data_IF_316156894335
#
_entry.id   IF_316156894335
#
_cell.length_a   1.000
_cell.length_b   1.000
_cell.length_c   1.000
_cell.angle_alpha   90.00
_cell.angle_beta   90.00
_cell.angle_gamma   90.00
#
_symmetry.space_group_name_H-M   'P 1'
#
loop_
_entity.id
_entity.type
_entity.pdbx_description
1 polymer ?
#
# COMPACT_ATOMS: atom_id res chain seq x y z
N UNK A 1 -10.53 -35.13 6.25
CA UNK A 1 -10.84 -36.02 5.53
C UNK A 1 -12.25 -35.04 6.06
N UNK A 2 -13.13 -34.33 4.80
CA UNK A 2 -13.90 -33.92 4.94
C UNK A 2 -15.46 -34.19 5.10
N UNK A 3 -16.22 -34.10 5.66
CA UNK A 3 -17.30 -34.53 6.30
C UNK A 3 -18.44 -35.54 5.60
N UNK A 4 -18.61 -34.65 4.32
CA UNK A 4 -18.76 -35.45 2.73
C UNK A 4 -18.05 -36.76 2.64
N UNK A 5 -16.89 -37.02 2.13
CA UNK A 5 -16.56 -38.35 2.23
C UNK A 5 -16.44 -39.54 3.20
N UNK A 6 -16.62 -38.81 4.21
CA UNK A 6 -16.98 -39.64 5.80
C UNK A 6 -18.44 -40.33 5.41
N UNK A 7 -19.35 -39.88 5.11
CA UNK A 7 -20.61 -40.10 4.72
C UNK A 7 -20.66 -41.17 3.07
N UNK A 8 -19.83 -40.59 2.35
CA UNK A 8 -19.91 -41.37 1.03
C UNK A 8 -19.30 -42.45 1.20
N UNK A 9 -18.19 -43.03 2.24
CA UNK A 9 -17.67 -43.97 2.60
C UNK A 9 -18.54 -44.91 3.33
N UNK A 10 -19.10 -44.74 4.63
CA UNK A 10 -20.13 -45.26 4.81
C UNK A 10 -21.59 -45.92 4.26
N UNK A 11 -21.77 -45.23 3.45
CA UNK A 11 -22.81 -44.99 2.28
C UNK A 11 -22.17 -46.47 1.31
N UNK A 12 -21.39 -46.29 0.47
CA UNK A 12 -20.98 -46.95 -0.65
C UNK A 12 -19.80 -47.99 -0.40
N UNK A 13 -19.21 -47.98 0.72
CA UNK A 13 -18.21 -48.87 1.08
C UNK A 13 -18.45 -49.88 2.36
N UNK A 14 -19.31 -49.42 3.37
CA UNK A 14 -19.75 -49.87 4.70
C UNK A 14 -21.33 -50.05 4.59
N UNK A 15 -22.17 -49.70 3.43
CA UNK A 15 -23.47 -50.20 3.32
C UNK A 15 -24.08 -49.96 4.36
N UNK A 16 -23.83 -48.91 5.06
CA UNK A 16 -24.63 -47.97 6.05
C UNK A 16 -26.04 -47.07 5.30
N UNK A 17 -27.31 -47.84 6.27
CA UNK A 17 -28.22 -46.79 5.81
C UNK A 17 -28.10 -45.67 6.54
N UNK A 18 -29.18 -44.94 5.15
CA UNK A 18 -28.99 -43.24 5.73
C UNK A 18 -29.38 -42.57 7.22
N UNK A 19 -30.36 -43.56 7.45
CA UNK A 19 -30.79 -43.81 9.14
C UNK A 19 -29.27 -43.27 10.49
N UNK A 20 -28.97 -44.82 9.75
CA UNK A 20 -27.80 -45.41 10.38
C UNK A 20 -25.98 -43.92 10.62
N UNK A 21 -26.34 -43.66 9.29
CA UNK A 21 -24.92 -42.22 8.93
C UNK A 21 -25.59 -40.91 9.74
N UNK A 22 -27.11 -40.77 9.71
CA UNK A 22 -27.57 -39.79 10.81
C UNK A 22 -27.50 -39.85 12.08
N UNK A 23 -27.27 -41.15 12.75
CA UNK A 23 -27.40 -41.28 13.89
C UNK A 23 -25.42 -41.01 14.31
N UNK A 24 -25.01 -41.28 13.19
CA UNK A 24 -23.27 -41.93 13.57
C UNK A 24 -22.67 -40.19 13.66
N UNK A 25 -23.36 -39.37 12.28
CA UNK A 25 -22.55 -38.25 12.19
C UNK A 25 -23.45 -36.60 12.56
N UNK A 26 -24.29 -36.81 13.32
CA UNK A 26 -25.07 -36.42 14.00
C UNK A 26 -25.89 -35.26 12.43
N UNK A 27 -25.75 -35.55 11.33
CA UNK A 27 -25.92 -34.57 10.18
C UNK A 27 -27.85 -35.41 10.02
N UNK A 28 -28.14 -34.00 9.26
CA UNK A 28 -29.53 -34.43 9.09
C UNK A 28 -29.91 -35.32 7.72
N UNK A 29 -30.75 -36.18 8.04
CA UNK A 29 -31.05 -37.20 6.41
C UNK A 29 -30.95 -36.62 5.50
N UNK A 30 -31.23 -34.65 5.06
CA UNK A 30 -31.91 -34.25 3.47
C UNK A 30 -30.41 -33.95 3.30
N UNK A 31 -29.58 -33.68 4.41
CA UNK A 31 -27.79 -33.09 4.41
C UNK A 31 -26.92 -34.60 4.08
N UNK A 32 -27.48 -35.64 3.98
CA UNK A 32 -26.84 -36.51 3.99
C UNK A 32 -27.51 -37.27 2.92
N UNK A 33 -28.51 -37.33 2.20
CA UNK A 33 -28.90 -37.32 0.75
C UNK A 33 -28.50 -36.47 -0.51
N UNK A 34 -28.49 -35.27 0.08
CA UNK A 34 -27.51 -34.21 -0.84
C UNK A 34 -26.02 -34.67 -0.94
N UNK A 35 -25.36 -35.12 -0.07
CA UNK A 35 -24.09 -35.46 -0.09
C UNK A 35 -23.85 -36.59 -1.12
N UNK A 36 -24.90 -37.53 -0.94
CA UNK A 36 -24.74 -38.74 -1.92
C UNK A 36 -25.13 -38.30 -3.68
N UNK A 37 -26.12 -37.53 -3.43
CA UNK A 37 -26.45 -37.12 -4.82
C UNK A 37 -25.39 -36.23 -6.00
N UNK A 38 -24.64 -35.36 -4.91
CA UNK A 38 -23.63 -34.31 -5.07
C UNK A 38 -22.20 -35.46 -5.56
N UNK A 39 -22.09 -35.72 -7.13
CA UNK A 39 -21.00 -37.00 -7.58
C UNK A 39 -19.50 -36.77 -7.15
N UNK A 40 -19.45 -35.27 -6.80
CA UNK A 40 -17.78 -34.91 -6.45
C UNK A 40 -18.17 -34.19 -5.10
N UNK A 41 -16.83 -34.84 -4.08
CA UNK A 41 -17.07 -34.44 -2.29
C UNK A 41 -16.54 -33.01 -2.41
N UNK A 42 -17.02 -31.81 -2.91
CA UNK A 42 -16.99 -30.18 -2.87
C UNK A 42 -17.58 -29.65 -1.60
N UNK A 43 -16.41 -29.67 -1.40
CA UNK A 43 -16.42 -28.01 -0.22
C UNK A 43 -17.94 -27.37 -0.47
N UNK A 44 -19.12 -27.01 0.57
CA UNK A 44 -20.05 -26.10 -0.16
C UNK A 44 -19.90 -24.82 0.15
N UNK A 45 -19.41 -23.87 -1.29
CA UNK A 45 -19.62 -23.11 -1.26
C UNK A 45 -20.88 -21.99 -0.69
N UNK A 46 -20.40 -21.55 0.36
CA UNK A 46 -21.42 -20.29 0.33
C UNK A 46 -21.38 -19.27 -0.43
N UNK A 47 -21.82 -19.55 -1.24
CA UNK A 47 -21.77 -17.87 -2.17
C UNK A 47 -23.07 -16.77 -1.59
N UNK A 48 -22.89 -16.38 -1.13
CA UNK A 48 -23.70 -14.86 -0.94
C UNK A 48 -24.14 -13.95 -2.12
N UNK A 49 -25.06 -14.19 -2.42
CA UNK A 49 -25.49 -12.78 -3.67
C UNK A 49 -25.41 -11.40 -3.27
N UNK A 50 -24.69 -10.34 -3.87
CA UNK A 50 -23.75 -9.09 -3.29
C UNK A 50 -25.82 -8.40 -2.94
N UNK A 51 -25.77 -7.80 -1.67
CA UNK A 51 -27.27 -7.37 -1.11
C UNK A 51 -27.05 -6.14 -1.67
N UNK A 52 -28.11 -5.31 -1.76
CA UNK A 52 -28.39 -3.97 -2.31
C UNK A 52 -28.16 -3.39 -0.66
N UNK A 53 -27.77 -2.49 -0.93
CA UNK A 53 -27.38 -2.14 0.84
C UNK A 53 -27.76 -0.57 0.75
N UNK A 54 -27.80 0.50 1.60
CA UNK A 54 -28.43 2.02 2.07
C UNK A 54 -26.63 2.52 0.82
N UNK A 55 -25.97 2.14 0.94
CA UNK A 55 -24.40 2.37 0.45
C UNK A 55 -24.66 2.44 -1.40
N UNK A 56 -25.31 1.71 -2.05
CA UNK A 56 -25.41 1.15 -3.11
C UNK A 56 -25.04 2.66 -4.06
N UNK A 57 -26.70 3.24 -4.21
CA UNK A 57 -26.83 4.38 -4.55
C UNK A 57 -25.28 5.18 -4.78
N UNK A 58 -24.44 5.35 -4.00
CA UNK A 58 -23.68 6.10 -3.96
C UNK A 58 -22.33 5.62 -4.16
N UNK A 59 -22.35 4.21 -4.43
CA UNK A 59 -20.92 3.93 -5.03
C UNK A 59 -20.57 4.58 -6.04
N UNK A 60 -21.09 5.23 -7.23
CA UNK A 60 -20.48 5.59 -7.78
C UNK A 60 -19.76 7.15 -7.93
N UNK A 61 -20.47 7.54 -6.99
CA UNK A 61 -19.72 8.99 -6.35
C UNK A 61 -18.88 9.28 -5.73
N UNK A 62 -18.81 7.97 -4.98
CA UNK A 62 -18.23 7.83 -4.04
C UNK A 62 -16.89 7.24 -4.56
N UNK A 63 -16.55 6.52 -5.71
CA UNK A 63 -15.19 5.87 -6.23
C UNK A 63 -14.91 7.29 -7.26
N UNK A 64 -15.85 7.94 -7.79
CA UNK A 64 -15.14 9.17 -8.30
C UNK A 64 -14.61 10.34 -7.18
N UNK A 65 -15.12 10.76 -6.59
CA UNK A 65 -14.04 11.18 -5.31
C UNK A 65 -12.59 10.15 -4.78
N UNK A 66 -12.84 9.06 -4.66
CA UNK A 66 -11.33 8.29 -4.45
C UNK A 66 -10.82 8.17 -5.63
N UNK A 67 -11.36 8.47 -6.92
CA UNK A 67 -9.96 8.39 -7.90
C UNK A 67 -9.65 10.30 -7.77
N UNK A 68 -10.56 10.55 -7.96
CA UNK A 68 -10.26 12.11 -7.77
C UNK A 68 -9.16 12.49 -6.43
N UNK A 69 -9.21 11.97 -5.37
CA UNK A 69 -7.64 12.14 -4.30
C UNK A 69 -6.70 11.21 -4.39
N UNK A 70 -6.82 10.20 -5.47
CA UNK A 70 -6.24 9.27 -5.35
C UNK A 70 -4.48 9.88 -6.81
N UNK A 71 -5.07 11.00 -7.39
CA UNK A 71 -4.06 11.95 -7.94
C UNK A 71 -3.94 13.23 -7.14
N UNK A 72 -4.06 13.34 -5.97
CA UNK A 72 -3.59 14.68 -5.02
C UNK A 72 -2.82 14.15 -4.27
N UNK A 73 -1.51 14.68 -3.67
CA UNK A 73 -0.52 14.46 -3.02
C UNK A 73 -1.01 13.91 -1.28
N UNK A 74 -0.45 13.39 -0.89
CA UNK A 74 -0.91 12.37 0.04
C UNK A 74 -1.34 13.30 1.47
N UNK A 75 -0.68 14.69 1.41
CA UNK A 75 -1.38 15.93 2.09
C UNK A 75 -2.39 16.13 2.48
N UNK A 76 -3.22 16.12 0.75
CA UNK A 76 -3.82 16.82 0.27
C UNK A 76 -5.10 16.19 0.14
N UNK A 77 -4.88 14.77 0.48
CA UNK A 77 -6.41 13.81 -0.31
C UNK A 77 -7.04 13.76 1.67
N UNK A 78 -8.53 14.29 0.75
CA UNK A 78 -9.53 13.84 2.08
C UNK A 78 -9.51 13.09 2.78
N UNK A 79 -10.12 13.06 3.92
CA UNK A 79 -10.01 11.93 4.86
C UNK A 79 -11.50 10.94 4.65
N UNK A 80 -11.99 10.15 4.86
CA UNK A 80 -12.39 9.26 4.85
C UNK A 80 -14.11 9.41 5.42
N UNK A 81 -13.65 10.36 7.11
CA UNK A 81 -14.93 11.41 7.55
C UNK A 81 -15.59 11.99 6.58
N UNK A 82 -14.59 13.12 5.78
CA UNK A 82 -15.44 14.26 5.18
C UNK A 82 -15.91 13.54 4.04
N UNK A 83 -15.31 12.47 3.47
CA UNK A 83 -16.57 11.59 2.36
C UNK A 83 -17.47 10.88 2.75
N UNK A 84 -17.76 10.76 3.84
CA UNK A 84 -18.55 10.69 4.79
C UNK A 84 -19.79 11.89 5.10
N UNK A 85 -19.22 13.13 5.54
CA UNK A 85 -19.85 14.00 5.61
C UNK A 85 -20.89 14.42 4.46
N UNK A 86 -19.82 14.13 3.30
CA UNK A 86 -20.65 14.33 1.61
C UNK A 86 -21.70 13.62 1.42
N UNK A 87 -21.41 12.47 1.70
CA UNK A 87 -22.72 11.41 1.47
C UNK A 87 -23.90 11.53 2.34
N UNK A 88 -23.51 12.00 3.14
CA UNK A 88 -24.52 12.36 4.27
C UNK A 88 -25.52 13.82 3.97
N UNK A 89 -24.74 14.75 3.44
CA UNK A 89 -25.69 15.71 2.67
C UNK A 89 -26.17 15.67 1.46
N UNK A 90 -25.75 14.23 0.88
CA UNK A 90 -25.94 13.95 -0.73
C UNK A 90 -27.57 13.04 0.00
N UNK A 91 -28.00 13.16 1.18
CA UNK A 91 -29.37 11.74 1.55
C UNK A 91 -28.77 10.38 1.82
N UNK A 92 -27.29 10.35 2.09
CA UNK A 92 -27.18 8.86 2.65
C UNK A 92 -27.53 9.21 4.48
N UNK A 93 -28.10 7.55 4.79
CA UNK A 93 -28.72 7.61 6.15
C UNK A 93 -28.14 6.19 6.62
N UNK A 94 -26.79 6.12 6.30
CA UNK A 94 -26.43 4.53 6.79
C UNK A 94 -24.77 4.93 7.66
N UNK A 95 -24.46 3.69 7.71
CA UNK A 95 -23.14 4.06 9.05
C UNK A 95 -22.18 3.98 8.40
N UNK A 96 -21.24 5.13 9.36
CA UNK A 96 -19.69 5.46 8.82
C UNK A 96 -18.81 3.85 8.28
N UNK A 97 -19.05 2.70 9.07
CA UNK A 97 -18.64 1.98 9.27
C UNK A 97 -18.72 1.19 7.75
N UNK A 98 -19.42 1.40 6.97
CA UNK A 98 -19.76 0.69 5.84
C UNK A 98 -19.20 1.53 4.70
N UNK A 99 -18.97 2.89 4.80
CA UNK A 99 -18.16 3.33 3.98
C UNK A 99 -16.97 3.19 3.84
N UNK A 100 -16.59 2.84 5.35
CA UNK A 100 -15.10 2.91 5.54
C UNK A 100 -14.88 0.93 4.72
N UNK A 101 -15.42 0.56 5.23
CA UNK A 101 -15.51 -1.31 4.65
C UNK A 101 -15.59 -0.82 3.16
N UNK A 102 -16.39 -0.36 2.45
CA UNK A 102 -16.36 0.29 1.04
C UNK A 102 -14.82 0.57 0.14
N UNK A 103 -14.33 1.40 0.78
CA UNK A 103 -13.32 2.08 0.33
C UNK A 103 -12.49 1.16 0.90
N UNK A 104 -11.93 0.57 1.96
CA UNK A 104 -11.14 -0.89 2.29
C UNK A 104 -11.14 -1.27 1.22
N UNK A 105 -12.05 -2.09 0.49
CA UNK A 105 -12.21 -3.08 -0.38
C UNK A 105 -12.00 -2.58 -1.43
N UNK A 106 -12.22 -1.51 -2.25
CA UNK A 106 -11.94 -0.49 -3.20
C UNK A 106 -10.31 -0.13 -3.17
N UNK A 107 -9.66 0.67 -1.80
CA UNK A 107 -8.01 0.60 -2.36
C UNK A 107 -7.46 -0.98 -2.50
N UNK A 108 -7.79 -2.08 -1.61
CA UNK A 108 -7.52 -3.52 -2.09
C UNK A 108 -8.02 -3.91 -3.41
N UNK A 109 -8.93 -3.82 -4.19
CA UNK A 109 -9.07 -4.06 -5.63
C UNK A 109 -7.90 -3.30 -6.71
N UNK A 110 -8.41 -1.61 -6.26
CA UNK A 110 -7.23 -0.99 -7.03
C UNK A 110 -5.78 -0.75 -6.82
N UNK A 111 -5.57 -1.63 -5.13
CA UNK A 111 -4.09 -1.93 -5.10
C UNK A 111 -3.50 -2.11 -5.79
N UNK A 112 -4.17 -3.28 -5.80
CA UNK A 112 -3.43 -4.86 -7.59
C UNK A 112 -3.67 -4.06 -8.80
N UNK A 113 -4.11 -2.52 -9.12
CA UNK A 113 -3.77 -2.11 -10.22
C UNK A 113 -2.73 -0.72 -10.09
N UNK A 114 -2.52 -0.62 -8.98
CA UNK A 114 -1.57 0.89 -8.67
C UNK A 114 -0.31 0.87 -7.77
N UNK A 115 0.04 -0.62 -6.89
CA UNK A 115 1.01 -0.60 -6.44
C UNK A 115 1.39 -2.13 -5.94
N UNK A 116 1.48 -3.25 -7.07
CA UNK A 116 2.70 -3.76 -6.59
C UNK A 116 4.35 -3.34 -6.22
N UNK A 117 4.50 -2.20 -5.24
CA UNK A 117 5.68 -1.67 -4.75
C UNK A 117 6.46 -3.16 -4.42
N UNK A 118 7.17 -3.76 -5.51
CA UNK A 118 8.11 -4.40 -4.82
C UNK A 118 9.12 -3.94 -3.80
N UNK A 119 8.88 -4.17 -2.29
CA UNK A 119 10.21 -3.54 -1.61
C UNK A 119 11.50 -4.32 -1.48
N UNK A 120 12.40 -4.29 -2.22
CA UNK A 120 13.45 -5.19 -1.93
C UNK A 120 14.14 -4.61 -0.82
N UNK A 121 14.62 -5.34 0.26
CA UNK A 121 14.87 -4.53 1.84
C UNK A 121 16.75 -4.34 1.04
N UNK A 122 17.14 -3.30 1.31
CA UNK A 122 18.36 -2.79 0.94
C UNK A 122 19.31 -2.95 2.44
N UNK A 123 20.12 -3.86 2.40
CA UNK A 123 21.29 -3.91 3.43
C UNK A 123 22.82 -2.79 3.42
N UNK A 124 22.82 -2.25 4.25
CA UNK A 124 24.10 -1.55 4.11
C UNK A 124 25.01 -1.29 5.39
N UNK A 125 26.22 -1.24 5.64
CA UNK A 125 27.33 -0.95 6.85
C UNK A 125 27.32 0.18 6.86
N UNK A 126 27.98 0.19 8.14
CA UNK A 126 28.26 1.28 8.67
C UNK A 126 29.46 2.25 7.90
N UNK A 127 29.00 3.83 7.37
CA UNK A 127 29.89 4.46 6.71
C UNK A 127 29.74 3.85 4.72
N UNK A 128 28.43 2.97 4.66
CA UNK A 128 28.73 2.48 3.25
C UNK A 128 28.04 3.48 2.11
N UNK A 129 27.47 4.11 2.47
CA UNK A 129 26.74 4.96 1.73
C UNK A 129 25.43 5.73 2.62
N UNK A 130 25.51 6.82 2.22
CA UNK A 130 24.36 7.97 2.48
C UNK A 130 23.66 8.25 1.05
N UNK A 131 22.05 8.99 1.52
CA UNK A 131 21.34 9.07 0.41
C UNK A 131 20.63 10.51 0.50
N UNK A 132 20.99 11.21 -0.75
CA UNK A 132 20.71 13.11 -0.57
C UNK A 132 19.44 12.87 -1.26
N UNK A 133 18.74 13.95 -0.82
CA UNK A 133 17.92 14.47 -1.64
C UNK A 133 17.18 16.12 -0.90
N UNK A 134 16.28 16.68 -1.95
CA UNK A 134 15.95 18.02 -1.57
C UNK A 134 14.13 17.86 -1.78
N UNK A 135 13.88 18.42 -0.24
CA UNK A 135 12.17 18.90 -0.31
C UNK A 135 12.13 20.16 -0.82
N UNK A 136 10.39 20.41 -1.14
CA UNK A 136 10.22 22.10 -1.16
C UNK A 136 9.55 22.06 0.33
N UNK A 137 9.77 22.96 1.01
CA UNK A 137 9.40 23.04 2.56
C UNK A 137 8.59 24.62 2.77
N UNK A 138 7.45 25.28 3.56
CA UNK A 138 7.21 26.60 3.16
C UNK A 138 6.97 26.85 4.94
N UNK A 139 8.24 28.08 4.97
CA UNK A 139 8.28 28.71 6.33
C UNK A 139 8.21 29.91 6.57
N UNK A 140 7.50 30.40 7.30
CA UNK A 140 7.32 32.22 7.52
C UNK A 140 8.87 31.92 8.67
N UNK A 141 9.52 32.76 7.91
CA UNK A 141 10.76 33.75 8.56
C UNK A 141 10.21 35.26 8.27
N UNK A 142 10.61 35.89 9.27
CA UNK A 142 10.67 37.67 9.80
C UNK A 142 8.88 38.05 9.62
N UNK A 143 8.20 37.09 9.61
CA UNK A 143 6.67 37.04 9.47
C UNK A 143 6.24 36.93 7.91
N UNK A 144 7.33 36.91 7.03
CA UNK A 144 7.07 36.67 5.21
C UNK A 144 6.95 34.85 5.37
N UNK A 145 5.68 34.72 4.47
CA UNK A 145 5.71 33.38 3.77
C UNK A 145 6.90 33.13 2.83
N UNK A 146 7.88 31.97 3.11
CA UNK A 146 8.64 31.26 1.76
C UNK A 146 8.65 29.85 1.49
N UNK A 147 9.22 29.96 0.62
CA UNK A 147 9.79 28.33 0.02
C UNK A 147 10.57 28.36 0.29
N UNK A 148 11.15 27.63 0.89
CA UNK A 148 12.80 27.02 1.09
C UNK A 148 13.03 25.54 0.25
N UNK A 149 13.87 25.47 0.24
CA UNK A 149 14.67 24.17 -0.45
C UNK A 149 15.49 22.93 0.93
N UNK A 150 14.94 22.52 1.25
CA UNK A 150 15.83 21.27 2.44
C UNK A 150 16.09 20.47 1.81
N UNK A 151 17.73 20.51 1.95
CA UNK A 151 18.33 19.42 1.32
C UNK A 151 18.68 17.84 2.78
N UNK A 152 18.24 17.11 2.06
CA UNK A 152 18.44 15.76 3.30
C UNK A 152 19.87 14.96 3.28
N UNK A 153 20.76 14.74 4.02
CA UNK A 153 21.64 13.92 3.99
C UNK A 153 21.40 13.26 5.03
N UNK A 154 21.33 11.70 4.28
CA UNK A 154 21.12 10.54 5.79
C UNK A 154 21.93 9.19 4.99
N UNK A 155 22.81 8.43 6.37
CA UNK A 155 23.27 7.54 6.21
C UNK A 155 22.46 6.76 6.01
N UNK A 156 22.61 5.20 5.38
CA UNK A 156 21.83 4.17 4.87
C UNK A 156 21.63 3.48 5.91
N UNK A 157 23.27 3.03 6.47
CA UNK A 157 22.92 2.20 7.74
C UNK A 157 22.04 2.63 8.76
N UNK A 158 22.54 3.31 9.79
CA UNK A 158 22.38 4.20 11.20
C UNK A 158 20.90 4.98 10.89
N UNK A 159 20.86 4.84 9.63
CA UNK A 159 19.60 6.14 9.71
C UNK A 159 19.85 7.93 10.10
N UNK A 160 21.61 7.97 10.50
CA UNK A 160 21.22 9.40 10.94
C UNK A 160 21.23 10.35 9.67
N UNK A 161 21.15 11.39 9.99
CA UNK A 161 20.35 12.58 9.15
C UNK A 161 20.86 14.00 9.68
N UNK A 162 21.16 14.58 8.55
CA UNK A 162 21.26 16.29 8.59
C UNK A 162 20.69 16.44 7.99
N UNK A 163 20.18 17.86 8.17
CA UNK A 163 18.93 18.78 7.24
C UNK A 163 19.52 20.57 7.52
N UNK A 164 19.58 21.14 5.86
CA UNK A 164 20.39 22.43 5.68
C UNK A 164 19.20 22.96 4.84
N UNK A 165 18.41 23.75 5.39
CA UNK A 165 17.73 24.79 4.26
C UNK A 165 18.36 26.19 3.42
N UNK A 166 18.12 26.01 2.14
CA UNK A 166 18.16 27.12 1.19
C UNK A 166 17.19 27.96 0.38
N UNK A 167 16.97 29.09 -0.41
CA UNK A 167 16.31 29.43 -0.73
C UNK A 167 16.19 28.87 -2.40
N UNK A 168 17.48 28.27 -2.70
CA UNK A 168 17.62 27.39 -4.27
C UNK A 168 18.47 26.86 -4.01
N UNK A 169 18.53 25.57 -4.87
CA UNK A 169 19.05 23.75 -5.20
C UNK A 169 20.29 23.94 -6.18
N UNK A 170 20.91 25.28 -6.09
CA UNK A 170 22.12 25.82 -6.57
C UNK A 170 23.29 24.82 -6.52
N UNK A 171 24.35 24.29 -7.12
CA UNK A 171 25.39 23.63 -7.22
C UNK A 171 26.45 23.54 -6.20
N UNK A 172 26.92 25.40 -6.18
CA UNK A 172 27.15 25.94 -4.74
C UNK A 172 26.41 25.43 -2.99
N UNK A 173 24.73 24.86 -3.11
CA UNK A 173 24.20 24.60 -2.12
C UNK A 173 24.58 23.12 -2.13
N UNK A 174 24.52 22.60 -2.71
CA UNK A 174 24.84 20.95 -2.74
C UNK A 174 26.38 21.18 -2.61
N UNK A 175 27.71 21.90 -2.57
CA UNK A 175 28.27 21.54 -1.75
C UNK A 175 28.75 21.62 -0.67
N UNK A 176 27.94 23.12 -0.31
CA UNK A 176 27.95 23.41 1.14
C UNK A 176 27.08 22.51 2.20
N UNK A 177 25.97 22.27 1.87
CA UNK A 177 25.61 20.94 2.37
C UNK A 177 26.15 20.21 2.72
N UNK A 178 26.91 18.97 1.65
CA UNK A 178 28.02 18.01 1.87
C UNK A 178 28.74 18.29 2.53
N UNK A 179 29.59 19.55 2.90
CA UNK A 179 30.48 19.89 3.93
C UNK A 179 30.21 20.00 5.16
N UNK A 180 28.71 20.75 5.15
CA UNK A 180 27.78 20.62 6.79
C UNK A 180 27.66 19.22 7.27
N UNK A 181 27.06 18.59 6.34
CA UNK A 181 26.65 17.11 6.56
C UNK A 181 28.07 16.15 6.87
N UNK A 182 28.96 16.08 6.42
CA UNK A 182 30.13 15.06 6.84
C UNK A 182 30.54 15.58 7.91
N UNK A 183 30.82 17.17 7.90
CA UNK A 183 31.30 17.56 9.69
C UNK A 183 30.60 17.31 10.88
N UNK A 184 28.98 17.66 10.58
CA UNK A 184 27.94 17.13 11.81
C UNK A 184 28.09 15.41 12.28
N UNK A 185 28.01 14.61 11.06
CA UNK A 185 28.29 13.29 10.63
C UNK A 185 29.40 12.69 11.34
N UNK A 186 30.49 13.58 11.10
CA UNK A 186 31.83 12.84 12.12
C UNK A 186 32.60 12.24 10.85
N UNK A 187 31.73 12.03 9.62
CA UNK A 187 32.68 11.42 8.53
C UNK A 187 32.53 11.61 7.06
N UNK A 188 32.60 10.86 6.00
CA UNK A 188 32.12 10.27 4.58
C UNK A 188 31.86 9.21 4.67
N UNK A 189 30.64 9.28 3.94
CA UNK A 189 30.53 7.98 3.84
C UNK A 189 30.90 7.31 2.08
N UNK A 190 31.40 5.93 1.88
CA UNK A 190 31.75 5.72 0.85
C UNK A 190 31.25 5.97 -0.61
N UNK A 191 30.16 5.75 -0.64
CA UNK A 191 29.22 6.28 -1.70
C UNK A 191 27.55 6.82 -1.33
N UNK A 192 27.88 8.45 -2.30
CA UNK A 192 26.53 8.94 -2.33
C UNK A 192 25.48 8.15 -2.97
N UNK A 193 24.02 8.34 -2.87
CA UNK A 193 22.81 7.79 -3.68
C UNK A 193 22.47 9.05 -3.68
N UNK A 194 22.17 9.24 -5.04
CA UNK A 194 21.34 10.98 -5.09
C UNK A 194 20.06 10.48 -6.35
N UNK A 195 18.96 10.79 -6.14
CA UNK A 195 17.83 10.73 -6.92
C UNK A 195 18.37 11.44 -8.16
N UNK A 196 18.38 11.05 -9.13
CA UNK A 196 18.30 11.41 -11.20
C UNK A 196 18.44 13.25 -11.14
N UNK A 197 19.30 13.82 -10.13
CA UNK A 197 18.82 15.28 -9.87
C UNK A 197 19.57 15.90 -11.28
N UNK A 198 19.04 16.91 -11.93
CA UNK A 198 19.51 17.52 -13.17
C UNK A 198 21.16 17.94 -12.26
N UNK A 199 21.73 18.61 -11.29
CA UNK A 199 22.36 19.22 -10.96
C UNK A 199 23.63 17.96 -10.86
N UNK A 200 23.39 17.02 -10.66
CA UNK A 200 24.71 15.63 -10.55
C UNK A 200 24.84 14.76 -11.84
N UNK A 201 24.14 15.32 -13.34
CA UNK A 201 23.98 14.32 -14.44
C UNK A 201 24.63 15.87 -15.62
N UNK A 202 26.13 15.44 -16.10
CA UNK A 202 26.22 16.25 -17.27
C UNK A 202 25.89 15.17 -18.35
N UNK A 203 25.54 14.15 -18.54
CA UNK A 203 25.18 13.70 -20.21
C UNK A 203 24.30 12.24 -20.02
N UNK A 204 23.49 12.44 -20.54
CA UNK A 204 22.71 11.21 -20.93
C UNK A 204 23.44 10.32 -21.87
N UNK A 205 23.34 8.99 -21.29
CA UNK A 205 23.88 7.84 -22.67
C UNK A 205 23.02 6.94 -23.34
N UNK A 206 22.75 6.97 -24.45
CA UNK A 206 22.25 6.39 -25.21
C UNK A 206 22.08 4.71 -24.50
N UNK A 207 20.85 3.87 -24.59
CA UNK A 207 20.58 2.89 -23.74
C UNK A 207 21.46 1.79 -24.42
N UNK A 208 22.25 1.11 -23.58
CA UNK A 208 23.14 -0.56 -23.29
C UNK A 208 24.22 -0.76 -22.19
N UNK A 209 24.71 0.45 -21.88
CA UNK A 209 26.04 -0.04 -20.93
C UNK A 209 25.26 0.19 -19.08
N UNK A 210 25.57 -1.19 -18.72
CA UNK A 210 25.34 -1.56 -17.15
C UNK A 210 26.30 0.20 -16.84
N UNK A 211 26.01 0.79 -15.61
CA UNK A 211 26.96 2.05 -15.12
C UNK A 211 26.90 1.46 -13.43
N UNK A 212 28.25 1.54 -12.95
CA UNK A 212 28.45 2.29 -11.69
C UNK A 212 28.60 3.85 -12.07
N UNK A 213 27.47 4.96 -11.09
CA UNK A 213 27.80 6.02 -11.68
C UNK A 213 29.13 6.43 -10.66
N UNK A 214 30.25 6.97 -11.56
CA UNK A 214 31.33 8.14 -11.04
C UNK A 214 30.80 9.25 -10.59
N UNK A 215 30.73 9.53 -9.26
CA UNK A 215 30.81 10.70 -8.78
C UNK A 215 31.95 11.29 -8.28
N UNK A 216 32.33 12.51 -8.36
CA UNK A 216 33.47 13.13 -7.87
C UNK A 216 33.61 12.45 -6.17
#
# INVERSE_FOLDING_TARGET
MTMIGKVRRMFHRQDKSVREIARLTSLSRITIRKYLKEGTAQKPKYERAERVTKLTPFHEKLIEALVVDALRPRKERRRTWTLFEQLQAAGYDGCYSRVTDFIRTWRVAEGKSISANAFVPLHFSLGEAFQFDWSEEGLVIGGMYRKLQVAHTKLCASRAFWLTAYFSQGHEMLFDVHTRAFKALGGVARRGIYDNMRTAVDKVPRKGNSRLPTII
#
